data_IF_767335460875
#
_entry.id   IF_767335460875
#
_cell.length_a   1.000
_cell.length_b   1.000
_cell.length_c   1.000
_cell.angle_alpha   90.00
_cell.angle_beta   90.00
_cell.angle_gamma   90.00
#
_symmetry.space_group_name_H-M   'P 1'
#
loop_
_entity.id
_entity.type
_entity.pdbx_description
1 polymer ?
#
# COMPACT_ATOMS: atom_id res chain seq x y z
N UNK A 1 68.57 -7.28 -16.20
CA UNK A 1 68.53 -6.80 -14.89
C UNK A 1 67.07 -6.31 -14.72
N UNK A 2 66.34 -6.11 -13.86
CA UNK A 2 65.26 -6.34 -13.29
C UNK A 2 64.00 -5.21 -14.00
N UNK A 3 62.95 -5.55 -14.68
CA UNK A 3 61.52 -5.05 -14.71
C UNK A 3 61.27 -3.28 -14.18
N UNK A 4 60.62 -2.86 -14.93
CA UNK A 4 59.54 -2.24 -15.20
C UNK A 4 59.26 -1.80 -16.20
N UNK A 5 57.90 -2.14 -16.70
CA UNK A 5 57.11 -1.71 -17.44
C UNK A 5 56.22 -0.54 -16.68
N UNK A 6 56.82 0.92 -17.66
CA UNK A 6 56.10 2.22 -16.51
C UNK A 6 54.58 1.99 -17.37
N UNK A 7 54.02 2.30 -16.44
CA UNK A 7 52.45 3.31 -16.34
C UNK A 7 51.71 3.02 -17.15
N UNK A 8 51.17 1.80 -17.41
CA UNK A 8 50.09 1.96 -18.36
C UNK A 8 48.45 1.66 -17.64
N UNK A 9 48.33 2.51 -16.49
CA UNK A 9 47.20 2.48 -15.23
C UNK A 9 46.71 3.28 -15.09
N UNK A 10 46.71 4.14 -16.64
CA UNK A 10 45.85 5.42 -16.14
C UNK A 10 44.65 5.56 -17.03
N UNK A 11 43.61 5.76 -16.89
CA UNK A 11 42.17 5.88 -17.41
C UNK A 11 41.30 4.38 -18.13
N UNK A 12 41.19 4.10 -17.11
CA UNK A 12 39.87 2.99 -17.34
C UNK A 12 39.10 3.79 -16.73
N UNK A 13 38.34 5.25 -17.06
CA UNK A 13 37.12 6.12 -16.92
C UNK A 13 36.10 5.17 -16.32
N UNK A 14 35.71 5.38 -15.21
CA UNK A 14 34.48 4.92 -14.48
C UNK A 14 33.66 5.73 -15.73
N UNK A 15 32.57 4.93 -16.54
CA UNK A 15 31.18 5.06 -17.14
C UNK A 15 30.08 5.40 -15.95
N UNK A 16 29.62 6.42 -15.34
CA UNK A 16 28.67 6.55 -14.83
C UNK A 16 27.25 5.59 -15.32
N UNK A 17 27.14 4.55 -15.51
CA UNK A 17 25.48 3.92 -15.88
C UNK A 17 24.82 4.78 -15.03
N UNK A 18 24.01 5.74 -15.83
CA UNK A 18 22.83 6.34 -15.47
C UNK A 18 21.63 5.81 -15.63
N UNK A 19 21.17 5.10 -14.23
CA UNK A 19 20.25 4.19 -14.29
C UNK A 19 19.22 5.25 -13.94
N UNK A 20 18.39 5.72 -15.36
CA UNK A 20 17.15 6.21 -14.99
C UNK A 20 15.90 5.43 -14.32
N UNK A 21 15.40 5.97 -13.43
CA UNK A 21 14.17 5.33 -13.03
C UNK A 21 13.25 5.84 -13.65
N UNK A 22 12.36 4.42 -14.35
CA UNK A 22 11.33 4.24 -14.92
C UNK A 22 10.77 4.95 -14.42
N UNK A 23 9.53 5.94 -14.35
CA UNK A 23 8.24 6.57 -14.11
C UNK A 23 7.64 5.30 -14.01
N UNK A 24 7.46 4.86 -12.91
CA UNK A 24 6.57 3.71 -12.64
C UNK A 24 4.98 4.56 -12.49
N UNK A 25 3.97 4.11 -13.06
CA UNK A 25 2.74 4.45 -13.45
C UNK A 25 2.04 4.63 -12.11
N UNK A 26 1.59 5.85 -11.86
CA UNK A 26 1.25 6.45 -10.71
C UNK A 26 -0.06 6.22 -10.48
N UNK A 27 -1.02 5.25 -11.46
CA UNK A 27 -1.86 4.72 -11.14
C UNK A 27 -1.76 3.68 -10.12
N UNK A 28 -2.08 3.93 -9.35
CA UNK A 28 -2.59 3.51 -7.97
C UNK A 28 -3.35 1.83 -8.10
N UNK A 29 -2.96 0.64 -9.32
CA UNK A 29 -4.29 0.21 -9.75
C UNK A 29 -4.01 -0.96 -8.01
N UNK A 30 -4.72 -0.92 -7.05
CA UNK A 30 -5.08 -1.67 -6.00
C UNK A 30 -5.28 -0.61 -4.52
N UNK A 31 -4.95 0.79 -4.89
CA UNK A 31 -5.31 1.60 -3.68
C UNK A 31 -6.78 1.84 -3.46
N UNK A 32 -7.27 1.74 -4.15
CA UNK A 32 -8.40 2.38 -4.53
C UNK A 32 -9.61 1.05 -3.19
N UNK A 33 -9.71 -0.36 -3.81
CA UNK A 33 -10.15 -0.91 -3.24
C UNK A 33 -9.39 -1.75 -1.77
N UNK A 34 -7.90 -0.76 -1.63
CA UNK A 34 -7.34 -1.10 -0.16
C UNK A 34 -7.98 -0.39 1.07
N UNK A 35 -8.31 1.24 0.38
CA UNK A 35 -8.99 1.84 1.29
C UNK A 35 -10.35 1.76 1.47
N UNK A 36 -10.65 1.31 0.30
CA UNK A 36 -12.24 0.80 0.74
C UNK A 36 -12.35 -0.63 1.97
N UNK A 37 -11.66 -1.58 1.78
CA UNK A 37 -11.64 -2.89 2.56
C UNK A 37 -10.72 -2.10 3.90
N UNK A 38 -10.22 -0.93 3.83
CA UNK A 38 -9.73 -0.56 4.87
C UNK A 38 -10.32 0.51 5.54
N UNK A 39 -11.60 0.61 5.30
CA UNK A 39 -12.87 1.79 5.91
C UNK A 39 -14.13 0.10 6.34
N UNK A 40 -14.25 -0.74 5.11
CA UNK A 40 -15.42 -1.47 5.92
C UNK A 40 -14.36 -2.06 7.00
N UNK A 41 -13.42 -2.60 7.29
CA UNK A 41 -12.90 -2.88 8.33
C UNK A 41 -13.00 -2.07 9.40
N UNK A 42 -12.39 -0.97 9.61
CA UNK A 42 -12.85 -0.15 10.88
C UNK A 42 -13.85 0.44 11.26
N UNK A 43 -15.03 0.76 10.73
CA UNK A 43 -16.16 0.70 10.59
C UNK A 43 -16.95 -0.22 11.48
N UNK A 44 -16.52 -1.93 10.87
CA UNK A 44 -17.04 -3.40 11.45
C UNK A 44 -16.53 -3.45 12.60
N UNK A 45 -14.96 -3.09 13.00
CA UNK A 45 -14.83 -3.47 14.64
C UNK A 45 -14.93 -2.88 15.75
N UNK A 46 -15.04 -1.40 14.73
CA UNK A 46 -15.68 -0.16 15.81
C UNK A 46 -17.14 -0.19 16.12
N UNK A 47 -17.96 -0.49 15.10
CA UNK A 47 -19.43 -1.28 15.48
C UNK A 47 -19.19 -2.33 16.36
N UNK A 48 -18.99 -3.18 16.16
CA UNK A 48 -18.63 -4.74 17.03
C UNK A 48 -18.58 -4.22 18.79
N UNK A 49 -16.95 -3.73 18.35
CA UNK A 49 -17.01 -3.21 19.67
C UNK A 49 -17.90 -2.08 20.71
N UNK A 50 -18.43 -0.79 20.15
CA UNK A 50 -19.38 -0.44 21.07
C UNK A 50 -21.00 -0.59 20.40
N UNK A 51 -21.36 -1.89 19.97
CA UNK A 51 -22.99 -2.65 19.87
C UNK A 51 -22.96 -3.39 20.43
N UNK A 52 -22.18 -4.38 19.31
CA UNK A 52 -22.17 -6.00 19.71
C UNK A 52 -22.47 -6.67 20.96
N UNK A 53 -21.45 -6.32 21.64
CA UNK A 53 -21.24 -6.06 23.37
C UNK A 53 -21.97 -5.88 24.10
N UNK A 54 -22.60 -5.02 23.54
CA UNK A 54 -24.00 -4.74 24.43
C UNK A 54 -25.71 -5.29 24.30
N UNK A 55 -25.35 -5.89 22.65
CA UNK A 55 -26.40 -5.88 21.96
C UNK A 55 -26.87 -7.32 21.97
N UNK A 56 -27.79 -7.60 22.28
CA UNK A 56 -28.51 -9.16 22.05
C UNK A 56 -28.90 -10.00 20.96
N UNK A 57 -28.58 -8.94 19.91
CA UNK A 57 -28.57 -9.84 18.49
C UNK A 57 -27.66 -10.58 18.23
N UNK A 58 -28.19 -11.69 17.19
CA UNK A 58 -27.03 -12.90 17.05
C UNK A 58 -26.66 -12.75 16.04
N UNK A 59 -27.12 -11.75 14.85
CA UNK A 59 -26.67 -11.59 13.74
C UNK A 59 -25.82 -10.21 14.26
N UNK A 60 -25.20 -9.52 15.33
CA UNK A 60 -25.06 -8.40 15.44
C UNK A 60 -23.60 -7.93 14.41
N UNK A 61 -22.52 -8.64 14.21
CA UNK A 61 -21.41 -8.93 13.46
C UNK A 61 -21.51 -8.63 11.98
N UNK A 62 -22.65 -9.22 11.57
CA UNK A 62 -23.34 -8.91 9.92
C UNK A 62 -23.87 -7.72 9.65
N UNK A 63 -24.64 -7.22 10.71
CA UNK A 63 -25.21 -6.44 10.77
C UNK A 63 -23.98 -5.23 10.25
N UNK A 64 -23.21 -4.69 11.58
CA UNK A 64 -22.19 -4.02 11.37
C UNK A 64 -21.19 -4.21 10.22
N UNK A 65 -21.23 -5.12 9.69
CA UNK A 65 -20.62 -5.30 8.67
C UNK A 65 -21.17 -4.77 7.65
N UNK A 66 -22.50 -4.61 6.96
CA UNK A 66 -23.96 -4.66 6.34
C UNK A 66 -23.44 -2.95 6.45
N UNK A 67 -23.28 -2.47 7.59
CA UNK A 67 -23.73 -0.88 7.62
C UNK A 67 -22.01 -0.31 7.53
N UNK A 68 -21.06 -1.55 7.74
CA UNK A 68 -19.50 -0.75 7.09
C UNK A 68 -19.98 -0.78 5.66
N UNK A 69 -20.33 -1.14 4.79
CA UNK A 69 -20.06 -1.49 3.37
C UNK A 69 -21.00 0.03 2.64
N UNK A 70 -22.35 0.06 3.15
CA UNK A 70 -23.00 1.49 2.87
C UNK A 70 -22.43 2.25 3.09
N UNK A 71 -21.79 2.55 4.06
CA UNK A 71 -21.25 3.64 4.84
C UNK A 71 -20.13 3.88 3.83
N UNK A 72 -19.06 2.54 3.67
CA UNK A 72 -17.80 3.37 2.80
C UNK A 72 -18.22 3.38 1.33
N UNK A 73 -19.02 2.77 0.55
CA UNK A 73 -20.11 2.80 -1.06
C UNK A 73 -20.19 4.85 -0.81
N UNK A 74 -21.31 4.49 0.38
CA UNK A 74 -21.34 6.51 0.47
C UNK A 74 -20.34 7.10 -0.38
N UNK A 75 -19.02 7.22 0.65
CA UNK A 75 -18.17 8.08 0.52
C UNK A 75 -17.31 7.92 -0.54
N UNK A 76 -17.40 6.86 -1.18
CA UNK A 76 -16.76 6.45 -3.04
C UNK A 76 -17.38 7.16 -3.71
N UNK A 77 -18.58 7.70 -3.32
CA UNK A 77 -19.58 8.31 -4.45
C UNK A 77 -19.67 9.93 -3.81
N UNK A 78 -18.86 10.44 -2.68
CA UNK A 78 -18.86 12.03 -2.36
C UNK A 78 -17.88 12.37 -2.98
#
# INVERSE_FOLDING_TARGET
MRKAPALLLILTGLVPLMVYAADLPTVVIGSENYDHDMCVQQYTDNCISTVCITSSALDCNEQCKAAAIDKCEEKEEE
#
